data_IF_422165229364
#
_entry.id   IF_422165229364
#
_cell.length_a   1.000
_cell.length_b   1.000
_cell.length_c   1.000
_cell.angle_alpha   90.00
_cell.angle_beta   90.00
_cell.angle_gamma   90.00
#
_symmetry.space_group_name_H-M   'P 1'
#
loop_
_entity.id
_entity.type
_entity.pdbx_description
1 polymer ?
#
# COMPACT_ATOMS: atom_id res chain seq x y z
N UNK A 1 3.67 11.95 -15.76
CA UNK A 1 2.60 11.51 -16.67
C UNK A 1 1.72 9.82 -16.73
N UNK A 2 0.79 9.82 -15.83
CA UNK A 2 0.17 8.31 -15.60
C UNK A 2 0.35 7.02 -16.82
N UNK A 3 0.86 6.29 -16.53
CA UNK A 3 0.97 4.95 -17.28
C UNK A 3 -0.56 4.43 -17.81
N UNK A 4 -0.48 4.20 -18.88
CA UNK A 4 -1.79 4.15 -19.75
C UNK A 4 -2.24 2.49 -18.73
N UNK A 5 -3.67 2.21 -18.02
CA UNK A 5 -3.67 1.49 -17.28
C UNK A 5 -5.15 0.37 -17.82
N UNK A 6 -5.33 -0.39 -17.81
CA UNK A 6 -6.31 -1.38 -18.04
C UNK A 6 -7.93 -1.12 -17.13
N UNK A 7 -9.05 -0.71 -17.26
CA UNK A 7 -9.71 -0.44 -16.39
C UNK A 7 -10.25 -1.65 -15.41
N UNK A 8 -9.70 -2.77 -14.99
CA UNK A 8 -9.37 -3.57 -14.38
C UNK A 8 -8.74 -2.82 -12.79
N UNK A 9 -7.19 -2.81 -13.18
CA UNK A 9 -6.44 -2.18 -12.59
C UNK A 9 -6.72 -1.15 -12.20
N UNK A 10 -7.34 -0.23 -13.01
CA UNK A 10 -8.39 1.21 -12.49
C UNK A 10 -9.00 1.11 -11.23
N UNK A 11 -9.88 -0.06 -11.42
CA UNK A 11 -11.00 0.09 -10.21
C UNK A 11 -10.71 -0.53 -9.36
N UNK A 12 -9.35 -1.77 -9.17
CA UNK A 12 -8.61 -1.92 -8.29
C UNK A 12 -7.98 -1.29 -7.56
N UNK A 13 -7.17 0.15 -8.02
CA UNK A 13 -6.40 0.64 -7.07
C UNK A 13 -7.34 2.35 -6.85
N UNK A 14 -8.44 2.01 -7.24
CA UNK A 14 -9.85 2.75 -6.33
C UNK A 14 -10.34 2.18 -5.35
N UNK A 15 -10.52 1.12 -5.35
CA UNK A 15 -10.94 0.27 -4.03
C UNK A 15 -10.20 0.42 -3.09
N UNK A 16 -8.64 0.13 -3.58
CA UNK A 16 -7.35 0.26 -2.44
C UNK A 16 -7.05 1.38 -2.30
N UNK A 17 -7.24 2.50 -2.79
CA UNK A 17 -7.53 4.06 -2.35
C UNK A 17 -8.39 4.42 -0.90
N UNK A 18 -9.76 3.55 -0.66
CA UNK A 18 -10.90 3.88 -0.05
C UNK A 18 -10.11 4.01 1.93
N UNK A 19 -9.84 5.06 2.03
CA UNK A 19 -9.54 5.09 3.84
C UNK A 19 -11.26 4.78 4.69
N UNK A 20 -10.86 3.76 5.73
CA UNK A 20 -12.27 2.75 6.15
C UNK A 20 -11.73 4.21 7.30
N UNK A 21 -13.26 4.55 7.69
CA UNK A 21 -13.20 5.60 8.58
C UNK A 21 -13.59 4.79 10.34
N UNK A 22 -13.41 5.23 10.96
CA UNK A 22 -13.49 4.29 12.42
C UNK A 22 -12.37 3.26 12.88
N UNK A 23 -11.09 3.20 12.37
CA UNK A 23 -10.28 2.52 12.15
C UNK A 23 -8.75 2.89 13.22
N UNK A 24 -8.72 1.68 13.89
CA UNK A 24 -7.56 2.10 15.32
C UNK A 24 -6.38 1.90 14.87
N UNK A 25 -6.07 1.35 13.89
CA UNK A 25 -4.86 1.11 13.51
C UNK A 25 -3.93 1.88 12.78
N UNK A 26 -3.12 2.95 13.41
CA UNK A 26 -2.18 3.85 12.59
C UNK A 26 -1.77 4.02 11.56
N UNK A 27 -0.62 2.97 11.89
CA UNK A 27 0.53 2.44 11.39
C UNK A 27 0.93 1.02 11.26
N UNK A 28 1.34 0.28 10.05
CA UNK A 28 2.07 -0.62 10.06
C UNK A 28 2.99 -1.18 11.22
N UNK A 29 3.19 -1.79 12.27
CA UNK A 29 3.64 -2.37 12.78
C UNK A 29 5.11 -3.41 12.24
N UNK A 30 4.49 -4.08 10.87
CA UNK A 30 5.37 -5.03 10.10
C UNK A 30 5.82 -4.22 9.43
N UNK A 31 6.09 -2.88 9.13
CA UNK A 31 7.10 -2.16 7.75
C UNK A 31 8.47 -2.33 8.53
N UNK A 32 9.23 -3.22 7.73
CA UNK A 32 10.95 -2.70 6.92
C UNK A 32 10.62 -1.96 6.34
N UNK A 33 12.01 -1.21 6.88
CA UNK A 33 13.19 -0.40 5.94
C UNK A 33 14.29 -0.94 5.79
N UNK A 34 14.48 -1.00 4.47
CA UNK A 34 15.76 -1.79 3.81
C UNK A 34 17.12 -1.00 4.08
N UNK A 35 17.59 -0.22 4.56
CA UNK A 35 18.34 0.76 5.32
C UNK A 35 18.45 0.17 6.93
N UNK A 36 17.46 0.07 7.83
CA UNK A 36 17.27 -0.48 9.13
C UNK A 36 17.54 -1.68 9.73
N UNK A 37 16.90 -2.22 8.63
CA UNK A 37 17.03 -4.06 8.78
C UNK A 37 17.37 -4.61 7.60
N UNK A 38 18.12 -5.45 7.73
CA UNK A 38 19.22 -6.22 6.72
C UNK A 38 18.29 -7.86 6.87
N UNK A 39 17.81 -8.32 5.87
CA UNK A 39 17.67 -9.58 5.93
C UNK A 39 19.32 -10.64 5.75
N UNK A 40 19.11 -11.51 6.69
CA UNK A 40 20.07 -12.87 6.72
C UNK A 40 19.83 -13.88 6.06
N UNK A 41 20.20 -13.73 4.73
CA UNK A 41 19.85 -14.33 3.53
C UNK A 41 21.31 -14.12 2.88
#
# INVERSE_FOLDING_TARGET
>A
MSSHKNFRIKRFLAKKQKMKTGNKIRYNSKRRHRRRTKLGL
#
